data_IF_141420025927
#
_entry.id   IF_141420025927
#
_cell.length_a   1.000
_cell.length_b   1.000
_cell.length_c   1.000
_cell.angle_alpha   90.00
_cell.angle_beta   90.00
_cell.angle_gamma   90.00
#
_symmetry.space_group_name_H-M   'P 1'
#
loop_
_entity.id
_entity.type
_entity.pdbx_description
1 polymer ?
#
# COMPACT_ATOMS: atom_id res chain seq x y z
N UNK A 1 12.52 18.19 -1.05
CA UNK A 1 11.26 17.85 -0.36
C UNK A 1 11.46 16.89 0.62
N UNK A 2 10.48 17.04 1.74
CA UNK A 2 10.79 16.54 3.00
C UNK A 2 9.52 15.52 2.80
N UNK A 3 9.56 14.23 2.28
CA UNK A 3 8.72 13.34 2.26
C UNK A 3 7.27 13.35 3.77
N UNK A 4 8.59 13.29 5.10
CA UNK A 4 7.75 13.38 5.86
C UNK A 4 6.26 14.22 6.22
N UNK A 5 6.49 15.65 5.59
CA UNK A 5 5.46 16.95 5.80
C UNK A 5 4.68 16.33 4.80
N UNK A 6 4.22 14.91 3.62
CA UNK A 6 3.19 15.08 3.18
C UNK A 6 2.16 13.77 3.99
N UNK A 7 1.11 14.83 3.97
CA UNK A 7 -0.39 13.94 4.65
C UNK A 7 -1.30 14.02 3.63
N UNK A 8 -2.14 13.06 3.41
CA UNK A 8 -3.18 12.93 2.48
C UNK A 8 -3.79 11.27 2.66
N UNK A 9 -4.82 10.51 2.88
CA UNK A 9 -5.65 10.28 2.67
C UNK A 9 -5.36 8.65 2.37
N UNK A 10 -5.15 9.03 1.02
CA UNK A 10 -4.71 7.87 0.12
C UNK A 10 -2.57 7.38 -0.18
N UNK A 11 -2.40 7.96 0.54
CA UNK A 11 -0.91 8.07 0.09
C UNK A 11 -0.55 7.73 1.69
N UNK A 12 0.90 7.11 1.80
CA UNK A 12 1.26 6.26 3.03
C UNK A 12 2.10 6.99 3.47
N UNK A 13 1.75 7.81 4.61
CA UNK A 13 2.47 8.53 5.46
C UNK A 13 3.88 7.98 6.02
N UNK A 14 4.55 8.94 5.34
CA UNK A 14 6.22 8.67 6.32
C UNK A 14 6.52 9.23 7.46
N UNK A 15 6.67 8.53 8.34
CA UNK A 15 6.71 9.11 10.26
C UNK A 15 7.60 9.37 10.15
N UNK A 16 9.19 8.97 9.21
CA UNK A 16 10.65 9.22 9.95
C UNK A 16 11.46 8.45 8.95
N UNK A 17 12.49 9.13 8.07
CA UNK A 17 13.66 8.61 7.61
C UNK A 17 14.95 9.00 8.65
N UNK A 18 15.73 7.92 8.84
CA UNK A 18 16.91 8.33 9.18
C UNK A 18 18.20 7.52 8.38
N UNK A 19 19.00 8.62 8.17
CA UNK A 19 20.87 7.63 7.20
C UNK A 19 21.19 7.57 7.89
N UNK A 20 22.03 6.67 7.90
CA UNK A 20 23.27 5.83 8.35
C UNK A 20 24.54 6.85 8.90
N UNK A 21 24.89 6.65 9.34
CA UNK A 21 26.25 7.02 10.45
C UNK A 21 27.69 6.81 9.22
N UNK A 22 28.34 7.67 9.23
CA UNK A 22 29.20 7.43 8.06
C UNK A 22 30.37 6.96 9.13
N UNK A 23 30.39 7.08 10.24
CA UNK A 23 31.42 6.05 11.15
C UNK A 23 31.29 4.70 11.60
N UNK A 24 29.84 4.46 11.35
CA UNK A 24 29.42 2.67 11.34
C UNK A 24 29.36 1.94 9.56
N UNK A 25 30.14 1.40 10.02
CA UNK A 25 30.20 0.74 8.07
C UNK A 25 29.02 -0.45 7.96
N UNK A 26 28.21 -0.67 9.28
CA UNK A 26 26.99 -1.41 9.58
C UNK A 26 25.45 -0.83 9.71
N UNK A 27 25.37 0.66 9.27
CA UNK A 27 24.15 1.31 10.01
C UNK A 27 23.64 1.27 8.17
N UNK A 28 22.38 0.54 8.18
CA UNK A 28 21.59 0.86 6.84
C UNK A 28 20.35 2.19 7.00
N UNK A 29 19.95 2.63 6.36
CA UNK A 29 19.21 3.83 6.14
C UNK A 29 17.71 3.79 6.54
N UNK A 30 17.08 3.94 7.19
CA UNK A 30 15.67 3.33 7.80
C UNK A 30 14.54 3.98 7.70
N UNK A 31 13.80 3.74 6.93
CA UNK A 31 11.99 5.00 6.61
C UNK A 31 11.36 4.34 7.51
N UNK A 32 10.66 4.84 8.13
CA UNK A 32 9.58 4.50 8.92
C UNK A 32 8.25 5.08 8.01
N UNK A 33 7.15 4.53 8.36
CA UNK A 33 5.88 4.88 8.05
C UNK A 33 4.85 4.13 8.76
N UNK A 34 3.58 4.31 7.81
CA UNK A 34 2.63 4.10 8.69
C UNK A 34 2.15 2.69 8.61
N UNK A 35 1.60 2.23 9.01
CA UNK A 35 1.14 0.36 8.95
C UNK A 35 -0.32 0.42 8.43
N UNK A 36 -0.30 0.35 7.24
CA UNK A 36 -2.11 0.25 6.57
C UNK A 36 -2.72 -0.88 6.74
N UNK A 37 -1.77 -2.21 6.81
CA UNK A 37 -2.77 -3.09 6.70
C UNK A 37 -1.75 -4.11 5.84
N UNK A 38 -2.66 -5.54 6.05
CA UNK A 38 -1.35 -6.93 5.46
C UNK A 38 -2.10 -6.83 4.70
N UNK A 39 -2.53 -6.00 3.26
CA UNK A 39 -2.87 -6.58 2.02
C UNK A 39 -2.51 -5.31 1.24
N UNK A 40 -2.26 -5.83 -0.39
CA UNK A 40 -2.03 -4.81 -1.60
C UNK A 40 -3.00 -5.28 -2.30
N UNK A 41 -3.45 -4.17 -3.05
CA UNK A 41 -4.51 -4.60 -4.12
C UNK A 41 -3.77 -5.57 -5.43
N UNK A 42 -2.69 -6.26 -5.34
CA UNK A 42 -2.11 -7.39 -5.94
C UNK A 42 -2.96 -9.00 -5.33
N UNK A 43 -3.02 -8.33 -3.50
CA UNK A 43 -3.89 -9.41 -3.07
C UNK A 43 -5.00 -9.89 -3.44
N UNK A 44 -5.73 -8.99 -3.64
CA UNK A 44 -6.85 -8.73 -4.23
C UNK A 44 -7.09 -9.48 -5.45
N UNK A 45 -6.24 -8.56 -6.30
CA UNK A 45 -7.01 -8.87 -7.61
C UNK A 45 -6.20 -10.11 -8.46
N UNK A 46 -4.94 -11.01 -7.87
CA UNK A 46 -4.17 -12.40 -8.31
C UNK A 46 -4.54 -13.16 -6.88
N UNK A 47 -5.14 -13.25 -5.92
CA UNK A 47 -4.97 -13.90 -4.72
C UNK A 47 -3.85 -13.94 -4.24
N UNK A 48 -3.62 -14.03 -2.71
CA UNK A 48 -2.87 -14.75 -2.08
C UNK A 48 -2.41 -15.95 -2.36
N UNK A 49 -1.45 -16.62 -2.98
CA UNK A 49 -0.66 -17.45 -2.70
C UNK A 49 -0.58 -18.84 -1.96
N UNK A 50 -1.06 -18.16 -0.79
CA UNK A 50 -0.62 -19.05 0.86
C UNK A 50 -2.37 -19.69 0.68
N UNK A 51 -2.95 -20.11 0.23
CA UNK A 51 -4.50 -20.61 0.28
C UNK A 51 -4.58 -22.22 -0.22
N UNK A 52 -3.47 -22.53 -0.75
CA UNK A 52 -3.65 -23.98 -1.04
C UNK A 52 -3.05 -25.03 0.03
N UNK A 53 -3.28 -24.61 1.26
CA UNK A 53 -3.17 -25.25 2.56
C UNK A 53 -4.01 -25.70 3.17
N UNK A 54 -5.45 -25.52 2.93
CA UNK A 54 -6.57 -25.74 3.52
C UNK A 54 -7.31 -27.54 3.11
N UNK A 55 -6.29 -28.42 3.89
CA UNK A 55 -7.18 -29.48 4.24
C UNK A 55 -8.83 -29.03 4.85
N UNK A 56 -9.97 -29.94 4.37
CA UNK A 56 -10.94 -30.82 5.03
C UNK A 56 -11.36 -30.21 6.22
N UNK A 57 -11.86 -28.81 6.81
CA UNK A 57 -12.26 -28.58 7.92
C UNK A 57 -13.19 -27.74 7.96
N UNK A 58 -14.13 -28.25 8.45
CA UNK A 58 -15.61 -27.51 8.42
C UNK A 58 -15.83 -26.31 8.53
N UNK A 59 -16.61 -25.39 7.63
CA UNK A 59 -17.69 -24.09 8.40
C UNK A 59 -16.59 -22.32 8.44
N UNK A 60 -16.84 -21.87 7.03
CA UNK A 60 -16.49 -20.48 6.40
C UNK A 60 -15.30 -20.31 5.64
N UNK A 61 -15.98 -20.97 4.06
CA UNK A 61 -15.25 -20.51 3.25
C UNK A 61 -15.30 -19.03 3.30
N UNK A 62 -14.01 -18.56 3.10
CA UNK A 62 -13.59 -17.05 2.68
C UNK A 62 -13.34 -17.34 1.00
N UNK A 63 -14.90 -16.35 0.61
CA UNK A 63 -15.80 -16.22 -0.52
C UNK A 63 -14.14 -15.45 -0.78
N UNK A 64 -13.44 -15.99 -1.88
CA UNK A 64 -12.48 -15.07 -2.80
C UNK A 64 -14.03 -14.17 -3.13
N UNK A 65 -14.00 -13.37 -2.68
CA UNK A 65 -15.43 -12.66 -3.77
C UNK A 65 -14.36 -11.49 -4.73
N UNK A 66 -14.34 -11.36 -5.48
CA UNK A 66 -13.78 -11.03 -6.69
C UNK A 66 -14.54 -9.61 -6.75
N UNK A 67 -13.23 -8.83 -7.20
CA UNK A 67 -13.51 -7.31 -7.05
C UNK A 67 -14.82 -7.31 -7.78
N UNK A 68 -15.89 -6.56 -7.49
CA UNK A 68 -17.34 -6.21 -8.19
C UNK A 68 -17.14 -4.71 -8.59
N UNK A 69 -17.28 -4.17 -9.38
CA UNK A 69 -17.63 -2.64 -10.44
C UNK A 69 -17.30 -1.59 -9.43
N UNK A 70 -17.98 -1.93 -8.35
CA UNK A 70 -18.38 -0.74 -7.23
C UNK A 70 -16.91 -0.35 -6.60
N UNK A 71 -16.19 -1.32 -6.06
CA UNK A 71 -14.83 -1.77 -5.30
C UNK A 71 -13.70 -1.21 -6.23
N UNK A 72 -13.92 -1.85 -8.13
CA UNK A 72 -13.08 -0.76 -9.07
C UNK A 72 -13.12 0.42 -9.03
N UNK A 73 -14.72 1.25 -9.40
CA UNK A 73 -14.05 2.46 -9.12
C UNK A 73 -13.70 2.79 -7.95
N UNK A 74 -14.06 2.92 -6.59
CA UNK A 74 -13.96 3.32 -5.52
C UNK A 74 -12.11 3.20 -5.31
N UNK A 75 -11.76 2.09 -5.24
CA UNK A 75 -10.31 1.90 -5.41
C UNK A 75 -9.54 3.00 -6.63
N UNK A 76 -10.69 3.26 -7.68
CA UNK A 76 -9.84 3.93 -9.17
C UNK A 76 -9.87 5.37 -8.00
N UNK A 77 -11.10 5.48 -8.19
CA UNK A 77 -11.05 7.14 -6.92
C UNK A 77 -9.74 7.42 -6.40
N UNK A 78 -9.88 6.21 -5.17
CA UNK A 78 -8.66 6.67 -4.08
C UNK A 78 -7.34 7.09 -4.40
N UNK A 79 -7.30 5.87 -5.66
CA UNK A 79 -5.56 6.23 -6.71
C UNK A 79 -5.06 7.47 -7.49
N UNK A 80 -6.56 7.29 -7.60
CA UNK A 80 -6.46 9.02 -8.49
C UNK A 80 -6.39 10.00 -7.26
N UNK A 81 -6.64 9.86 -6.66
CA UNK A 81 -6.66 11.17 -5.90
C UNK A 81 -6.04 11.31 -5.23
N UNK A 82 -4.21 10.05 -4.65
CA UNK A 82 -3.67 10.02 -3.96
C UNK A 82 -2.39 10.87 -5.52
N UNK A 83 -2.59 10.26 -6.23
CA UNK A 83 -1.46 10.49 -7.85
C UNK A 83 -1.88 12.09 -7.90
N UNK A 84 -3.08 12.77 -7.62
CA UNK A 84 -3.18 14.15 -8.09
C UNK A 84 -2.62 14.83 -6.61
N UNK A 85 -2.61 14.42 -5.56
CA UNK A 85 -1.43 15.12 -4.88
C UNK A 85 -0.20 14.83 -5.02
N UNK A 86 0.22 13.83 -4.90
CA UNK A 86 1.57 13.77 -5.50
C UNK A 86 2.34 14.36 -6.24
N UNK A 87 1.26 14.31 -7.70
CA UNK A 87 1.51 15.44 -8.70
C UNK A 87 1.59 16.80 -7.69
N UNK A 88 0.85 17.54 -7.38
CA UNK A 88 0.93 18.64 -6.68
C UNK A 88 2.08 19.11 -6.00
N UNK A 89 2.74 17.94 -5.74
CA UNK A 89 4.33 17.67 -4.99
C UNK A 89 5.35 17.85 -5.92
N UNK A 90 5.16 18.12 -7.23
CA UNK A 90 6.20 17.40 -7.90
C UNK A 90 6.97 16.13 -7.81
N UNK A 91 5.92 15.24 -7.16
CA UNK A 91 6.56 14.06 -7.05
C UNK A 91 5.85 13.21 -8.16
N UNK A 92 6.85 12.18 -8.76
CA UNK A 92 6.15 11.37 -9.65
C UNK A 92 6.45 9.85 -9.59
N UNK A 93 5.63 9.15 -9.05
CA UNK A 93 5.59 7.20 -8.72
C UNK A 93 6.57 6.87 -9.09
N UNK A 94 6.63 7.01 -10.31
CA UNK A 94 7.73 5.68 -11.21
C UNK A 94 7.22 4.16 -11.11
N UNK A 95 6.73 3.89 -9.86
CA UNK A 95 6.71 2.20 -10.03
C UNK A 95 5.24 2.13 -9.83
N UNK A 96 3.95 2.88 -10.22
CA UNK A 96 2.97 2.73 -9.91
C UNK A 96 2.50 1.06 -10.69
N UNK A 97 1.80 0.06 -9.70
CA UNK A 97 1.70 -1.52 -9.99
C UNK A 97 0.90 -1.59 -8.36
N UNK A 98 -0.01 -2.98 -8.49
CA UNK A 98 -0.93 -3.10 -7.51
C UNK A 98 -0.26 -3.55 -6.37
N UNK A 99 1.45 -3.75 -6.53
CA UNK A 99 1.47 -4.20 -5.52
C UNK A 99 2.55 -2.96 -4.77
N UNK A 100 2.38 -2.17 -4.88
CA UNK A 100 2.24 -0.55 -4.22
C UNK A 100 1.26 0.23 -3.66
N UNK A 101 -0.19 -0.75 -4.08
CA UNK A 101 -1.34 -0.12 -3.53
C UNK A 101 -1.91 -0.68 -2.23
N UNK A 102 -1.52 -0.26 -1.18
CA UNK A 102 -2.34 -0.70 -0.23
C UNK A 102 -3.72 -0.36 0.34
N UNK A 103 -4.20 -1.92 1.22
CA UNK A 103 -5.75 -1.76 1.64
C UNK A 103 -5.58 -1.34 3.01
N UNK A 104 -6.48 -0.54 3.04
CA UNK A 104 -6.74 -0.47 4.73
C UNK A 104 -8.09 -1.52 5.42
N UNK A 105 -7.72 -1.89 6.57
CA UNK A 105 -9.15 -2.71 6.93
C UNK A 105 -10.38 -1.92 6.41
N UNK A 106 -10.53 -0.32 6.77
CA UNK A 106 -11.64 0.17 6.04
C UNK A 106 -11.75 -0.08 4.66
N UNK A 107 -11.15 -0.75 3.98
CA UNK A 107 -11.07 -0.75 2.38
C UNK A 107 -10.93 0.21 1.56
N UNK A 108 -9.99 0.79 2.49
CA UNK A 108 -9.37 2.50 1.29
C UNK A 108 -8.13 2.41 0.53
N UNK A 109 -7.71 2.45 -0.61
CA UNK A 109 -6.93 2.49 -1.06
C UNK A 109 -5.57 3.57 -0.29
N UNK A 110 -4.42 3.60 -0.17
CA UNK A 110 -3.37 4.30 0.00
C UNK A 110 -2.00 3.96 -1.17
N UNK A 111 -1.77 4.43 -1.35
CA UNK A 111 -0.11 4.46 -2.16
C UNK A 111 1.32 4.48 -1.96
N UNK A 112 1.79 3.43 -1.90
CA UNK A 112 3.15 3.93 -0.85
C UNK A 112 4.54 3.12 -2.22
N UNK A 113 5.49 2.93 -1.72
CA UNK A 113 6.72 3.39 -2.63
C UNK A 113 6.63 4.10 -3.57
N UNK A 114 6.63 5.32 -3.27
CA UNK A 114 6.73 6.61 -4.59
C UNK A 114 7.98 7.27 -3.84
#
# INVERSE_FOLDING_TARGET
LNVASLDHQNVVRVIAAGTCDPSCQDSVGTIIMEYVGNSTLHHIIYGTECAKTKGKGNGLGCSHDNLNLVQCLEYSCDIVSGLVFLHSQLIVHLDLKPANIFITEQNVCKIGDF
#
